data_IF_749664020663
#
_entry.id   IF_749664020663
#
_cell.length_a   1.000
_cell.length_b   1.000
_cell.length_c   1.000
_cell.angle_alpha   90.00
_cell.angle_beta   90.00
_cell.angle_gamma   90.00
#
_symmetry.space_group_name_H-M   'P 1'
#
loop_
_entity.id
_entity.type
_entity.pdbx_description
1 polymer ?
#
# COMPACT_ATOMS: atom_id res chain seq x y z
N UNK A 1 -16.07 8.61 11.25
CA UNK A 1 -16.36 7.79 12.31
C UNK A 1 -15.69 8.40 12.96
N UNK A 2 -16.30 7.63 14.61
CA UNK A 2 -14.93 8.48 15.77
C UNK A 2 -13.67 7.79 15.95
N UNK A 3 -12.39 8.24 16.40
CA UNK A 3 -11.05 7.66 16.72
C UNK A 3 -11.51 6.54 17.58
N UNK A 4 -12.17 7.15 18.88
CA UNK A 4 -12.32 5.21 19.79
C UNK A 4 -12.91 4.21 18.92
N UNK A 5 -13.72 4.00 17.87
CA UNK A 5 -14.31 3.08 16.96
C UNK A 5 -12.53 2.45 16.40
N UNK A 6 -11.93 3.25 15.72
CA UNK A 6 -10.70 2.38 14.88
C UNK A 6 -9.80 2.35 15.48
N UNK A 7 -9.91 2.96 16.70
CA UNK A 7 -8.64 2.76 17.87
C UNK A 7 -8.93 1.02 18.29
N UNK A 8 -10.42 0.85 18.73
CA UNK A 8 -10.94 -0.43 18.96
C UNK A 8 -11.05 -1.28 17.91
N UNK A 9 -11.55 -1.34 16.69
CA UNK A 9 -11.04 -1.83 15.70
C UNK A 9 -9.62 -2.54 15.32
N UNK A 10 -8.75 -1.39 15.48
CA UNK A 10 -7.07 -2.35 15.62
C UNK A 10 -6.73 -2.74 16.81
N UNK A 11 -6.90 -2.27 17.87
CA UNK A 11 -6.79 -3.08 19.25
C UNK A 11 -7.14 -4.12 18.89
N UNK A 12 -8.30 -4.85 18.77
CA UNK A 12 -8.81 -6.31 19.24
C UNK A 12 -8.18 -7.72 18.46
N UNK A 13 -8.05 -7.21 17.13
CA UNK A 13 -6.87 -8.32 16.71
C UNK A 13 -5.48 -8.29 16.98
N UNK A 14 -4.71 -7.02 17.45
CA UNK A 14 -3.61 -6.93 17.97
C UNK A 14 -3.31 -7.51 19.49
N UNK A 15 -4.56 -7.46 20.37
CA UNK A 15 -4.30 -8.01 21.15
C UNK A 15 -5.01 -9.56 21.33
N UNK A 16 -5.68 -10.13 20.26
CA UNK A 16 -5.94 -11.42 20.23
C UNK A 16 -4.16 -12.25 19.06
N UNK A 17 -2.81 -11.30 18.88
CA UNK A 17 -2.73 -11.95 18.34
C UNK A 17 -2.83 -12.57 16.84
N UNK A 18 -3.66 -11.52 16.40
CA UNK A 18 -4.45 -11.87 14.69
C UNK A 18 -3.24 -11.59 13.93
N UNK A 19 -2.80 -12.16 12.67
CA UNK A 19 -2.42 -11.14 11.76
C UNK A 19 -3.37 -10.99 10.81
N UNK A 20 -2.95 -9.28 10.99
CA UNK A 20 -4.15 -8.60 9.61
C UNK A 20 -3.25 -7.84 8.79
N UNK A 21 -3.84 -7.27 7.80
CA UNK A 21 -3.29 -6.55 6.21
C UNK A 21 -4.72 -5.14 6.99
N UNK A 22 -3.81 -4.14 6.77
CA UNK A 22 -4.51 -2.93 7.04
C UNK A 22 -4.11 -2.17 5.52
N UNK A 23 -5.83 -1.85 4.59
CA UNK A 23 -5.69 -1.68 2.96
C UNK A 23 -6.39 -0.40 2.77
N UNK A 24 -6.79 -0.18 1.55
CA UNK A 24 -7.64 0.93 1.23
C UNK A 24 -7.00 2.51 1.29
N UNK A 25 -7.79 3.26 1.85
CA UNK A 25 -7.29 4.51 2.18
C UNK A 25 -6.91 4.72 3.29
N UNK A 26 -7.19 4.31 4.43
CA UNK A 26 -6.47 4.04 5.79
C UNK A 26 -4.94 3.60 5.42
N UNK A 27 -4.12 2.90 4.68
CA UNK A 27 -3.37 2.25 4.64
C UNK A 27 -2.23 3.28 3.86
N UNK A 28 -3.15 3.97 2.50
CA UNK A 28 -2.37 5.28 2.15
C UNK A 28 -1.92 6.30 2.83
N UNK A 29 -2.76 6.38 4.23
CA UNK A 29 -2.62 7.71 5.12
C UNK A 29 -1.71 7.36 5.90
N UNK A 30 -1.32 6.28 6.36
CA UNK A 30 -0.97 5.92 7.26
C UNK A 30 0.86 5.83 6.90
N UNK A 31 1.07 5.54 5.26
CA UNK A 31 2.40 5.81 4.57
C UNK A 31 2.61 7.30 4.62
N UNK A 32 2.02 7.80 4.77
CA UNK A 32 2.08 9.62 4.48
C UNK A 32 1.25 10.17 3.11
N UNK A 33 0.64 9.64 2.42
CA UNK A 33 -0.10 10.04 1.39
C UNK A 33 -1.30 10.19 1.90
N UNK A 34 -2.06 11.86 1.75
CA UNK A 34 -3.47 12.48 2.23
C UNK A 34 -4.82 11.81 1.51
N UNK A 35 -5.58 10.91 2.18
CA UNK A 35 -6.81 10.73 1.30
C UNK A 35 -7.30 10.82 2.18
N UNK A 36 -8.95 11.03 1.51
CA UNK A 36 -9.86 10.59 2.21
C UNK A 36 -10.75 9.51 1.99
N UNK A 37 -10.78 8.76 3.41
CA UNK A 37 -11.27 7.85 3.41
C UNK A 37 -12.55 7.47 4.49
N UNK A 38 -13.56 6.66 3.76
CA UNK A 38 -14.56 7.28 4.63
C UNK A 38 -14.89 5.74 5.89
N UNK A 39 -13.96 4.67 5.22
CA UNK A 39 -13.85 3.37 5.82
C UNK A 39 -13.06 2.54 6.01
N UNK A 40 -12.36 1.36 6.93
CA UNK A 40 -11.70 0.88 7.04
C UNK A 40 -11.72 -0.57 6.73
N UNK A 41 -10.22 -0.95 5.86
CA UNK A 41 -10.51 -2.57 5.60
C UNK A 41 -9.55 -2.99 6.29
N UNK A 42 -9.71 -4.20 7.36
CA UNK A 42 -8.77 -4.67 8.30
C UNK A 42 -9.38 -6.09 7.25
N UNK A 43 -8.31 -6.77 7.05
CA UNK A 43 -8.09 -8.61 6.62
C UNK A 43 -7.49 -9.42 7.65
N UNK A 44 -8.60 -10.28 8.31
CA UNK A 44 -7.29 -11.45 9.14
C UNK A 44 -6.98 -12.32 8.46
N UNK A 45 -5.71 -12.99 8.29
CA UNK A 45 -5.13 -14.24 7.82
C UNK A 45 -4.98 -14.26 6.17
N UNK A 46 -5.22 -12.83 5.68
CA UNK A 46 -5.15 -12.79 4.30
C UNK A 46 -3.53 -13.45 3.81
N UNK A 47 -3.24 -14.36 2.87
CA UNK A 47 -2.80 -14.82 1.91
C UNK A 47 -2.41 -13.80 1.11
N UNK A 48 -1.57 -13.04 0.54
CA UNK A 48 -1.69 -11.82 -0.34
C UNK A 48 -0.53 -12.04 -1.31
N UNK A 49 -0.31 -12.15 -2.66
CA UNK A 49 0.15 -12.38 -3.87
C UNK A 49 0.88 -10.69 -4.15
N UNK A 50 2.07 -10.51 -3.98
CA UNK A 50 2.63 -9.24 -4.13
C UNK A 50 2.76 -8.94 -5.93
N UNK A 51 2.82 -8.30 -6.61
CA UNK A 51 3.30 -7.76 -8.17
C UNK A 51 4.66 -7.32 -7.82
N UNK A 52 5.56 -7.54 -8.62
CA UNK A 52 7.01 -6.75 -8.46
C UNK A 52 6.76 -5.32 -9.09
N UNK A 53 7.63 -4.63 -8.82
CA UNK A 53 7.31 -3.13 -9.43
C UNK A 53 7.54 -3.13 -10.87
N UNK A 54 8.69 -3.38 -11.81
CA UNK A 54 8.61 -3.87 -12.95
C UNK A 54 7.79 -4.82 -13.76
N UNK A 55 6.84 -5.69 -12.92
CA UNK A 55 5.61 -6.04 -13.52
C UNK A 55 4.15 -5.58 -13.53
N UNK A 56 4.37 -4.73 -12.22
CA UNK A 56 3.46 -3.40 -12.15
C UNK A 56 3.56 -2.45 -13.49
N UNK A 57 4.81 -2.40 -13.74
CA UNK A 57 5.16 -0.91 -15.03
C UNK A 57 4.61 -1.90 -16.19
N UNK A 58 4.62 -3.03 -16.13
CA UNK A 58 4.73 -3.81 -17.75
C UNK A 58 2.92 -4.31 -17.86
N UNK A 59 1.95 -4.14 -16.70
CA UNK A 59 0.72 -4.27 -16.49
C UNK A 59 0.24 -2.42 -17.50
N UNK A 60 0.83 -1.94 -16.53
CA UNK A 60 0.34 0.09 -16.69
C UNK A 60 0.57 -0.07 -18.02
N UNK A 61 1.52 -0.40 -18.42
CA UNK A 61 1.82 -0.01 -19.88
C UNK A 61 1.30 -0.79 -21.20
N UNK A 62 0.75 -1.73 -20.43
CA UNK A 62 -0.17 -3.00 -21.60
C UNK A 62 -1.41 -1.93 -20.96
N UNK A 63 -2.16 -1.46 -20.16
CA UNK A 63 -3.32 -0.68 -19.46
C UNK A 63 -3.76 0.31 -20.43
N UNK A 64 -2.65 0.79 -20.57
CA UNK A 64 -2.13 2.45 -21.39
C UNK A 64 -3.66 3.32 -21.10
N UNK A 65 -3.78 3.70 -19.70
CA UNK A 65 -4.89 5.02 -19.37
C UNK A 65 -4.38 6.01 -19.32
N UNK A 66 -4.48 7.52 -19.58
CA UNK A 66 -3.83 8.66 -19.24
C UNK A 66 -3.33 8.54 -18.04
N UNK A 67 -4.17 7.97 -16.90
CA UNK A 67 -3.47 7.79 -15.49
C UNK A 67 -2.25 7.10 -15.41
N UNK A 68 -2.46 6.08 -16.21
CA UNK A 68 -1.02 5.09 -15.96
C UNK A 68 0.56 5.71 -16.30
N UNK A 69 0.64 6.95 -17.21
CA UNK A 69 1.69 7.65 -17.43
C UNK A 69 2.12 8.01 -16.08
N UNK A 70 1.72 8.91 -15.40
CA UNK A 70 2.32 9.34 -13.92
C UNK A 70 2.40 8.37 -13.18
N UNK A 71 1.76 7.45 -12.91
CA UNK A 71 1.86 5.82 -11.78
C UNK A 71 3.16 4.85 -12.65
N UNK A 72 3.78 5.39 -13.62
CA UNK A 72 4.77 4.20 -14.59
C UNK A 72 6.01 5.07 -14.50
N UNK A 73 6.16 6.59 -14.04
CA UNK A 73 7.06 7.51 -14.00
C UNK A 73 7.22 7.38 -12.21
N UNK A 74 6.31 7.41 -11.66
CA UNK A 74 6.16 7.45 -9.96
C UNK A 74 7.38 5.78 -9.97
N UNK A 75 6.86 4.74 -10.38
CA UNK A 75 7.22 3.33 -10.28
C UNK A 75 8.90 3.22 -10.28
N UNK A 76 9.03 3.62 -11.39
CA UNK A 76 10.28 3.76 -12.32
C UNK A 76 11.57 4.58 -11.30
N UNK A 77 11.06 5.75 -10.35
CA UNK A 77 11.82 6.56 -9.67
C UNK A 77 12.05 5.53 -8.26
N UNK A 78 10.89 5.20 -7.61
CA UNK A 78 11.55 3.90 -6.44
C UNK A 78 12.08 2.69 -7.27
N UNK A 79 12.18 2.23 -8.18
CA UNK A 79 13.31 0.96 -8.54
C UNK A 79 14.91 2.00 -8.32
N UNK A 80 14.78 3.53 -8.87
CA UNK A 80 16.07 4.08 -9.33
C UNK A 80 16.42 4.12 -7.43
N UNK A 81 15.81 5.06 -6.90
CA UNK A 81 15.96 4.59 -5.29
C UNK A 81 16.32 3.63 -4.40
N UNK A 82 15.63 2.56 -4.77
CA UNK A 82 16.53 1.08 -4.18
C UNK A 82 17.55 0.53 -4.76
N UNK A 83 18.01 1.29 -6.05
CA UNK A 83 19.30 0.36 -6.19
C UNK A 83 20.33 1.15 -6.01
N UNK A 84 20.10 2.91 -5.71
CA UNK A 84 21.10 3.89 -4.69
C UNK A 84 21.75 3.47 -3.55
N UNK A 85 20.81 2.68 -2.69
CA UNK A 85 21.23 1.98 -1.38
C UNK A 85 21.93 0.98 -1.38
N UNK A 86 22.79 0.35 -2.75
CA UNK A 86 23.28 -0.74 -2.57
C UNK A 86 24.66 -1.65 -2.63
N UNK A 87 25.50 0.16 -3.16
CA UNK A 87 27.02 -0.05 -3.48
C UNK A 87 27.72 0.78 -2.67
N UNK A 88 27.72 1.12 -1.66
CA UNK A 88 28.30 2.00 -0.68
C UNK A 88 28.60 0.78 0.77
N UNK A 89 29.09 0.11 0.13
CA UNK A 89 29.98 -1.04 1.60
C UNK A 89 31.05 -2.18 0.68
#
# INVERSE_FOLDING_TARGET
MKLASLEALVAAPENAGVRYLVAGGLAVNAYGYLRLTHDVDLVPGLFVRFVSIPALIAMKEIANRPRDVDDIQHLRWLLEEKHGTGSDT
#
